data_IF_669797455066
#
_entry.id   IF_669797455066
#
_cell.length_a   1.000
_cell.length_b   1.000
_cell.length_c   1.000
_cell.angle_alpha   90.00
_cell.angle_beta   90.00
_cell.angle_gamma   90.00
#
_symmetry.space_group_name_H-M   'P 1'
#
loop_
_entity.id
_entity.type
_entity.pdbx_description
1 polymer ?
#
# COMPACT_ATOMS: atom_id res chain seq x y z
N UNK A 1 -20.14 10.09 -24.92
CA UNK A 1 -19.51 9.29 -23.77
C UNK A 1 -19.06 8.04 -24.26
N UNK A 2 -17.98 7.41 -24.06
CA UNK A 2 -18.02 6.10 -23.87
C UNK A 2 -18.84 5.25 -22.88
N UNK A 3 -19.52 4.05 -23.64
CA UNK A 3 -20.15 3.54 -22.44
C UNK A 3 -19.54 3.22 -21.25
N UNK A 4 -20.35 3.33 -20.34
CA UNK A 4 -19.44 2.80 -18.78
C UNK A 4 -19.49 1.47 -18.82
N UNK A 5 -18.11 1.75 -18.50
CA UNK A 5 -17.70 0.01 -18.40
C UNK A 5 -18.24 -0.45 -16.78
N UNK A 6 -19.28 -0.86 -16.44
CA UNK A 6 -19.66 -1.44 -15.42
C UNK A 6 -18.57 -2.56 -14.08
N UNK A 7 -17.11 -2.61 -14.84
CA UNK A 7 -16.57 -3.82 -14.01
C UNK A 7 -15.49 -2.88 -13.61
N UNK A 8 -15.64 -1.62 -13.41
CA UNK A 8 -14.86 -0.46 -12.75
C UNK A 8 -15.23 0.70 -12.05
N UNK A 9 -16.00 0.88 -10.94
CA UNK A 9 -17.37 1.56 -10.45
C UNK A 9 -16.87 3.13 -9.56
N UNK A 10 -15.36 2.18 -8.88
CA UNK A 10 -14.40 3.61 -7.96
C UNK A 10 -12.97 2.92 -8.32
N UNK A 11 -12.29 3.90 -8.24
CA UNK A 11 -10.66 3.88 -8.42
C UNK A 11 -10.05 3.40 -6.77
N UNK A 12 -10.60 4.14 -5.94
CA UNK A 12 -9.54 3.94 -4.77
C UNK A 12 -8.49 3.84 -4.71
N UNK A 13 -7.74 5.08 -5.72
CA UNK A 13 -6.19 5.17 -5.99
C UNK A 13 -5.31 5.34 -5.03
N UNK A 14 -4.18 3.86 -4.58
CA UNK A 14 -3.24 4.40 -3.73
C UNK A 14 -1.95 4.90 -4.38
N UNK A 15 -1.95 4.85 -5.78
CA UNK A 15 -1.07 5.58 -6.60
C UNK A 15 -1.42 6.17 -7.76
N UNK A 16 -1.06 7.61 -8.17
CA UNK A 16 -1.62 8.41 -9.52
C UNK A 16 -0.29 8.49 -10.36
N UNK A 17 -0.49 7.88 -11.67
CA UNK A 17 1.09 8.55 -12.32
C UNK A 17 0.33 9.88 -13.32
N UNK A 18 1.11 10.90 -13.42
CA UNK A 18 0.64 11.99 -14.35
C UNK A 18 1.13 12.92 -14.93
N UNK A 19 0.94 13.23 -16.18
CA UNK A 19 2.47 14.12 -17.17
C UNK A 19 1.73 15.63 -17.11
N UNK A 20 2.10 16.37 -16.38
CA UNK A 20 1.79 17.70 -16.35
C UNK A 20 1.76 18.66 -17.66
N UNK A 21 2.11 17.63 -18.68
CA UNK A 21 2.12 18.40 -20.08
C UNK A 21 0.95 17.68 -20.57
N UNK A 22 0.79 16.31 -20.37
CA UNK A 22 -0.39 16.03 -21.63
C UNK A 22 -1.95 16.71 -20.84
N UNK A 23 -1.85 16.21 -19.44
CA UNK A 23 -3.16 16.35 -18.74
C UNK A 23 -3.67 18.01 -17.62
N UNK A 24 -3.21 19.16 -18.43
CA UNK A 24 -2.85 20.23 -17.79
C UNK A 24 -4.22 20.48 -17.37
N UNK A 25 -5.50 20.27 -18.67
CA UNK A 25 -6.61 21.22 -18.25
C UNK A 25 -7.48 19.75 -17.55
N UNK A 26 -6.81 18.25 -17.25
CA UNK A 26 -7.58 17.74 -16.16
C UNK A 26 -7.16 17.96 -15.09
N UNK A 27 -5.84 17.98 -14.44
CA UNK A 27 -5.30 19.09 -13.22
C UNK A 27 -6.80 20.48 -13.00
N UNK A 28 -7.08 21.27 -13.63
CA UNK A 28 -7.72 21.93 -13.31
C UNK A 28 -9.05 21.83 -13.15
N UNK A 29 -9.13 20.90 -13.64
CA UNK A 29 -10.78 20.15 -13.42
C UNK A 29 -10.69 19.30 -12.14
N UNK A 30 -9.64 18.75 -11.89
CA UNK A 30 -9.31 17.76 -10.70
C UNK A 30 -9.31 18.83 -9.44
N UNK A 31 -8.93 19.89 -9.42
CA UNK A 31 -8.88 21.01 -8.43
C UNK A 31 -9.96 21.38 -8.08
N UNK A 32 -10.61 21.96 -9.28
CA UNK A 32 -12.38 22.06 -9.04
C UNK A 32 -13.31 21.07 -8.61
N UNK A 33 -13.21 19.88 -8.74
CA UNK A 33 -14.26 18.80 -8.52
C UNK A 33 -13.72 18.32 -7.25
N UNK A 34 -11.84 18.58 -6.54
CA UNK A 34 -11.50 18.57 -5.22
C UNK A 34 -12.19 19.85 -4.58
N UNK A 35 -11.97 21.25 -4.50
CA UNK A 35 -12.96 21.88 -3.99
C UNK A 35 -14.28 21.70 -3.86
N UNK A 36 -15.08 21.23 -4.78
CA UNK A 36 -16.47 20.82 -4.52
C UNK A 36 -16.55 19.65 -4.23
N UNK A 37 -15.77 18.60 -3.35
CA UNK A 37 -15.53 17.72 -3.70
C UNK A 37 -16.03 16.77 -2.11
N UNK A 38 -15.96 17.50 -1.20
CA UNK A 38 -16.95 16.76 0.19
C UNK A 38 -18.83 16.75 -0.36
N UNK A 39 -18.97 17.91 -0.91
CA UNK A 39 -20.14 18.80 -0.96
C UNK A 39 -21.26 17.87 -1.86
N UNK A 40 -20.57 17.63 -3.39
CA UNK A 40 -20.36 16.98 -4.38
C UNK A 40 -19.95 16.03 -5.18
N UNK A 41 -18.91 16.33 -5.55
CA UNK A 41 -18.05 15.00 -6.43
C UNK A 41 -17.53 14.11 -5.45
N UNK A 42 -17.47 14.19 -4.43
CA UNK A 42 -16.88 12.85 -4.27
C UNK A 42 -17.70 11.28 -3.88
N UNK A 43 -19.28 12.20 -3.72
CA UNK A 43 -20.23 11.28 -3.62
C UNK A 43 -20.48 10.25 -4.81
N UNK A 44 -20.78 11.45 -5.43
CA UNK A 44 -20.95 11.63 -7.38
C UNK A 44 -20.04 10.39 -7.90
N UNK A 45 -18.64 11.20 -7.70
CA UNK A 45 -17.79 10.37 -8.44
C UNK A 45 -17.54 8.59 -7.81
N UNK A 46 -17.49 8.78 -6.60
CA UNK A 46 -17.14 7.19 -5.52
C UNK A 46 -18.28 6.66 -5.35
N UNK A 47 -19.67 6.53 -6.10
CA UNK A 47 -21.39 6.40 -5.99
C UNK A 47 -21.38 5.49 -4.48
N UNK A 48 -20.94 6.47 -3.67
CA UNK A 48 -20.86 6.38 -1.68
C UNK A 48 -19.98 4.80 -1.63
N UNK A 49 -19.28 4.23 -2.64
CA UNK A 49 -18.59 3.34 -2.01
C UNK A 49 -17.24 4.12 -0.67
N UNK A 50 -16.89 3.00 0.02
CA UNK A 50 -16.01 3.47 1.34
C UNK A 50 -14.81 4.12 0.88
N UNK A 51 -14.23 5.00 1.57
CA UNK A 51 -12.97 5.44 0.75
C UNK A 51 -12.91 7.20 -0.06
N UNK A 52 -13.98 7.42 -0.20
CA UNK A 52 -14.33 8.47 -1.03
C UNK A 52 -14.05 9.62 -0.99
N UNK A 53 -12.54 10.35 -1.87
CA UNK A 53 -12.28 11.03 -1.31
C UNK A 53 -11.49 12.09 -2.65
N UNK A 54 -10.67 12.76 -2.71
CA UNK A 54 -9.75 13.30 -3.86
C UNK A 54 -9.20 12.33 -5.17
N UNK A 55 -9.10 11.41 -4.61
CA UNK A 55 -8.29 10.20 -5.45
C UNK A 55 -9.54 9.90 -6.65
N UNK A 56 -10.46 10.21 -6.71
CA UNK A 56 -11.64 9.42 -7.68
C UNK A 56 -11.84 10.79 -8.90
N UNK A 57 -11.35 11.87 -8.26
CA UNK A 57 -11.40 12.84 -9.42
C UNK A 57 -10.62 13.50 -10.22
N UNK A 58 -9.41 12.40 -10.13
CA UNK A 58 -8.20 12.63 -11.56
C UNK A 58 -9.08 11.94 -12.11
N UNK A 59 -8.92 10.69 -12.55
CA UNK A 59 -10.37 9.66 -13.28
C UNK A 59 -10.93 10.56 -14.28
N UNK A 60 -12.06 11.01 -13.58
CA UNK A 60 -13.11 11.87 -14.11
C UNK A 60 -12.89 13.55 -14.27
N UNK A 61 -11.63 13.58 -13.92
CA UNK A 61 -11.65 14.97 -14.88
C UNK A 61 -10.45 15.16 -15.88
N UNK A 62 -10.05 13.50 -15.93
CA UNK A 62 -9.34 13.32 -17.53
C UNK A 62 -10.48 12.65 -18.36
N UNK A 63 -11.50 12.27 -17.81
CA UNK A 63 -12.58 12.19 -18.79
C UNK A 63 -13.38 13.03 -19.40
N UNK A 64 -13.68 14.31 -18.10
CA UNK A 64 -13.79 15.34 -18.64
C UNK A 64 -13.70 15.97 -19.56
N UNK A 65 -12.29 16.03 -19.67
CA UNK A 65 -11.19 17.10 -20.84
C UNK A 65 -10.91 16.43 -21.53
N UNK A 66 -11.73 15.16 -22.20
CA UNK A 66 -11.23 14.30 -23.16
C UNK A 66 -9.76 14.29 -23.07
N UNK A 67 -9.11 13.94 -22.06
CA UNK A 67 -7.74 13.61 -21.43
C UNK A 67 -7.80 11.75 -21.83
N UNK A 68 -6.16 11.67 -22.29
CA UNK A 68 -5.79 9.97 -21.97
C UNK A 68 -5.85 9.62 -20.69
N UNK A 69 -6.48 8.19 -20.29
CA UNK A 69 -6.48 7.64 -19.03
C UNK A 69 -6.50 6.36 -19.08
N UNK A 70 -6.07 5.88 -17.88
CA UNK A 70 -5.86 4.59 -18.16
C UNK A 70 -5.81 4.07 -16.15
N UNK A 71 -6.89 2.94 -15.80
CA UNK A 71 -6.71 2.38 -14.45
C UNK A 71 -6.47 1.42 -14.82
N UNK A 72 -5.64 0.72 -13.48
CA UNK A 72 -4.79 -0.42 -13.52
C UNK A 72 -5.67 -1.36 -13.38
N UNK A 73 -5.90 -2.48 -14.18
CA UNK A 73 -6.79 -3.80 -14.01
C UNK A 73 -5.89 -4.84 -13.15
N UNK A 74 -5.13 -5.05 -12.77
CA UNK A 74 -4.54 -5.73 -11.65
C UNK A 74 -5.52 -5.70 -10.52
N UNK A 75 -5.75 -6.23 -9.64
CA UNK A 75 -6.22 -6.24 -8.57
C UNK A 75 -5.38 -5.84 -7.04
N UNK A 76 -6.06 -5.05 -6.21
CA UNK A 76 -5.06 -4.91 -4.71
C UNK A 76 -4.75 -5.56 -4.39
N UNK A 77 -3.37 -6.67 -3.97
CA UNK A 77 -3.04 -7.55 -3.15
C UNK A 77 -3.01 -7.65 -1.59
N UNK A 78 -3.84 -7.89 -0.71
CA UNK A 78 -3.34 -7.98 0.38
C UNK A 78 -2.40 -8.67 1.02
N UNK A 79 -1.33 -7.90 2.01
CA UNK A 79 -0.09 -8.88 2.25
C UNK A 79 -0.47 -8.86 3.96
N UNK A 80 0.36 -10.20 4.28
CA UNK A 80 -0.30 -10.34 5.53
C UNK A 80 0.12 -11.87 5.91
N UNK A 81 -0.34 -12.29 7.64
CA UNK A 81 0.35 -13.96 7.40
C UNK A 81 -0.90 -14.24 8.43
N UNK A 82 -0.63 -15.81 8.80
CA UNK A 82 -1.64 -15.94 9.23
C UNK A 82 -1.64 -16.49 11.20
N UNK A 83 -2.14 -16.17 12.00
CA UNK A 83 -1.49 -16.48 13.49
C UNK A 83 -1.49 -17.86 13.73
N UNK A 84 -0.82 -18.16 14.52
CA UNK A 84 -0.90 -19.87 15.22
C UNK A 84 -2.55 -20.08 15.63
N UNK A 85 -3.00 -19.12 16.08
CA UNK A 85 -4.69 -19.38 16.37
C UNK A 85 -5.73 -19.37 15.11
N UNK A 86 -5.10 -18.97 13.80
CA UNK A 86 -5.93 -19.30 12.63
C UNK A 86 -6.58 -17.76 12.31
N UNK A 87 -6.27 -16.58 13.34
CA UNK A 87 -6.54 -15.45 13.28
C UNK A 87 -5.62 -14.83 11.61
N UNK A 88 -6.29 -14.35 10.31
CA UNK A 88 -5.70 -13.66 9.39
C UNK A 88 -5.43 -11.90 9.93
N UNK A 89 -4.66 -11.69 9.49
CA UNK A 89 -3.91 -10.53 10.26
C UNK A 89 -3.16 -9.42 8.70
N UNK A 90 -3.63 -9.05 8.22
CA UNK A 90 -3.32 -7.87 6.64
C UNK A 90 -3.04 -6.57 7.83
N UNK A 91 -1.54 -6.20 6.59
CA UNK A 91 -1.14 -5.35 7.20
C UNK A 91 -0.79 -3.94 6.06
N UNK A 92 -0.49 -4.50 4.96
CA UNK A 92 -0.10 -4.31 3.72
C UNK A 92 -0.93 -4.59 2.78
N UNK A 93 -1.02 -3.47 1.29
CA UNK A 93 -1.35 -3.73 0.05
C UNK A 93 -0.41 -3.39 -0.57
N UNK A 94 -0.25 -4.34 -1.66
CA UNK A 94 0.45 -3.99 -2.73
C UNK A 94 -0.17 -3.80 -4.53
N UNK A 95 0.01 -3.12 -5.30
CA UNK A 95 -0.71 -2.46 -6.14
C UNK A 95 1.01 -2.35 -7.05
N UNK A 96 0.22 -2.49 -8.77
CA UNK A 96 0.91 -3.52 -9.81
C UNK A 96 1.44 -2.19 -10.62
N UNK A 97 2.23 -2.68 -11.23
CA UNK A 97 2.79 -1.82 -11.92
C UNK A 97 1.92 -1.25 -13.56
N UNK A 98 1.94 -0.10 -13.63
CA UNK A 98 0.75 0.15 -14.61
C UNK A 98 1.14 0.22 -15.80
N UNK A 99 2.54 0.12 -16.08
CA UNK A 99 3.37 0.37 -17.34
C UNK A 99 2.85 -1.29 -18.14
N UNK A 100 3.28 -2.21 -17.22
CA UNK A 100 3.47 -3.20 -17.52
C UNK A 100 2.02 -4.13 -17.76
N UNK A 101 0.55 -3.64 -16.70
CA UNK A 101 0.01 -3.85 -16.50
C UNK A 101 -0.85 -3.29 -17.59
N UNK A 102 -0.96 -2.28 -18.53
CA UNK A 102 -1.39 -1.31 -19.21
C UNK A 102 -0.68 -2.64 -20.96
N UNK A 103 0.66 -2.81 -21.02
CA UNK A 103 1.01 -3.89 -22.13
C UNK A 103 0.72 -4.64 -22.43
N UNK A 104 1.09 -5.84 -21.47
CA UNK A 104 1.17 -7.13 -21.21
C UNK A 104 0.18 -7.72 -20.22
N UNK A 105 -0.95 -7.19 -19.37
CA UNK A 105 -2.40 -7.53 -18.65
C UNK A 105 -1.87 -7.58 -17.28
N UNK A 106 -3.20 -7.75 -16.76
CA UNK A 106 -3.18 -8.24 -15.18
C UNK A 106 -1.89 -9.39 -14.28
N UNK A 107 -2.51 -9.86 -15.38
CA UNK A 107 -1.74 -11.22 -14.97
C UNK A 107 0.08 -11.44 -15.19
N UNK A 108 0.76 -10.49 -15.83
CA UNK A 108 1.87 -10.27 -16.21
C UNK A 108 2.47 -8.97 -15.22
N UNK A 109 1.40 -8.05 -14.63
CA UNK A 109 1.53 -7.23 -13.60
C UNK A 109 2.62 -7.74 -12.86
N UNK A 110 3.84 -6.71 -12.33
CA UNK A 110 4.38 -6.99 -10.70
C UNK A 110 4.42 -5.94 -9.83
N UNK A 111 4.22 -6.17 -9.00
CA UNK A 111 4.04 -5.51 -7.28
C UNK A 111 5.34 -4.35 -7.70
N UNK A 112 4.37 -3.08 -7.62
CA UNK A 112 5.14 -2.17 -7.66
C UNK A 112 5.10 -0.89 -6.77
N UNK A 113 4.41 -1.05 -6.14
CA UNK A 113 3.69 0.06 -4.85
C UNK A 113 3.17 -0.73 -3.40
N UNK A 114 3.44 -0.43 -2.57
CA UNK A 114 3.07 -0.86 -1.23
C UNK A 114 2.65 -0.03 -0.24
N UNK A 115 1.49 -0.25 0.13
CA UNK A 115 1.20 0.90 1.26
C UNK A 115 0.67 -0.03 2.52
N UNK A 116 1.49 0.21 3.73
CA UNK A 116 1.61 -0.43 4.79
C UNK A 116 0.60 0.44 5.69
N UNK A 117 -1.05 -0.10 5.48
CA UNK A 117 -1.49 0.61 6.34
C UNK A 117 -2.40 0.44 7.89
N UNK A 118 -1.85 -0.97 8.24
CA UNK A 118 -2.11 -1.55 10.00
C UNK A 118 -0.83 -2.07 10.29
N UNK A 119 -0.42 -1.41 11.22
CA UNK A 119 -0.22 -0.29 11.85
C UNK A 119 0.82 0.17 10.37
N UNK A 120 0.93 1.62 11.22
CA UNK A 120 1.80 2.59 10.90
C UNK A 120 3.02 1.87 10.80
N UNK A 121 4.50 2.41 9.88
CA UNK A 121 6.12 2.05 10.37
C UNK A 121 6.29 2.70 11.05
N UNK A 122 6.01 3.09 12.32
CA UNK A 122 6.71 3.55 13.17
C UNK A 122 7.38 2.70 14.45
N UNK A 123 8.48 3.20 14.27
CA UNK A 123 9.60 1.96 15.39
C UNK A 123 8.99 2.31 16.60
N UNK A 124 8.50 2.94 17.30
CA UNK A 124 8.14 3.12 18.92
C UNK A 124 6.83 2.35 18.88
N UNK A 125 6.07 2.13 18.69
CA UNK A 125 4.10 1.26 18.16
C UNK A 125 5.18 -0.17 17.56
N UNK A 126 5.66 -0.24 16.53
CA UNK A 126 6.10 -1.80 15.97
C UNK A 126 7.08 -1.99 16.68
N UNK A 127 7.97 -2.12 17.93
CA UNK A 127 9.13 -2.56 18.68
C UNK A 127 8.53 -2.30 20.07
N UNK A 128 7.71 -2.76 20.18
CA UNK A 128 6.61 -2.85 21.49
C UNK A 128 5.78 -3.78 21.78
N UNK A 129 6.32 -5.13 23.10
CA UNK A 129 5.86 -6.15 23.20
C UNK A 129 4.29 -6.08 23.49
N UNK A 130 3.85 -4.62 23.32
CA UNK A 130 2.16 -4.45 24.18
C UNK A 130 1.33 -4.39 23.24
N UNK A 131 2.23 -3.48 21.97
CA UNK A 131 1.36 -3.15 21.37
C UNK A 131 1.96 -3.71 19.77
N UNK A 132 2.66 -3.77 19.28
CA UNK A 132 3.34 -4.11 17.88
C UNK A 132 2.55 -5.40 17.33
N UNK A 133 2.40 -5.61 16.69
CA UNK A 133 1.56 -6.55 15.11
C UNK A 133 3.16 -7.38 14.92
N UNK A 134 4.09 -7.49 15.75
CA UNK A 134 5.36 -8.51 15.37
C UNK A 134 5.03 -9.70 16.16
N UNK A 135 4.27 -9.39 17.39
CA UNK A 135 4.39 -10.97 18.21
C UNK A 135 2.64 -11.72 18.00
N UNK A 136 2.98 -12.74 18.08
CA UNK A 136 2.09 -13.87 17.12
C UNK A 136 1.01 -14.05 19.07
N UNK A 137 0.12 -15.08 18.80
CA UNK A 137 -0.46 -14.97 20.08
C UNK A 137 0.24 -15.42 21.24
N UNK A 138 1.21 -16.78 21.08
CA UNK A 138 1.90 -17.27 21.65
C UNK A 138 3.41 -16.52 22.11
N UNK A 139 3.32 -15.27 21.51
CA UNK A 139 4.46 -14.40 22.28
C UNK A 139 5.18 -14.47 21.05
N UNK A 140 5.42 -15.39 20.43
CA UNK A 140 6.64 -15.76 19.11
C UNK A 140 6.75 -14.62 18.04
N UNK A 141 7.55 -14.10 17.87
CA UNK A 141 7.99 -12.95 16.88
C UNK A 141 7.98 -13.64 15.15
N UNK A 142 6.72 -13.28 14.44
CA UNK A 142 7.01 -13.60 13.07
C UNK A 142 6.55 -12.50 12.15
N UNK A 143 7.09 -12.56 10.57
CA UNK A 143 6.71 -11.72 9.31
C UNK A 143 5.62 -11.46 9.78
N UNK A 144 5.02 -10.18 8.84
CA UNK A 144 3.74 -9.83 9.06
C UNK A 144 3.39 -9.31 7.73
N UNK A 145 4.01 -9.71 6.23
CA UNK A 145 3.58 -9.09 4.96
C UNK A 145 3.70 -10.66 4.13
N UNK A 146 4.41 -11.63 5.31
CA UNK A 146 4.61 -12.77 4.17
C UNK A 146 4.25 -13.90 5.23
N UNK A 147 3.52 -14.93 4.82
CA UNK A 147 3.68 -16.42 5.56
C UNK A 147 5.06 -17.11 5.59
N UNK A 148 5.92 -16.69 4.67
CA UNK A 148 7.03 -17.64 5.48
C UNK A 148 8.29 -16.55 3.95
N UNK A 149 9.77 -16.55 4.27
CA UNK A 149 10.66 -16.02 3.23
C UNK A 149 10.55 -16.52 1.82
N UNK A 150 10.01 -17.80 1.64
CA UNK A 150 10.17 -17.87 0.10
C UNK A 150 9.08 -17.17 -0.71
N UNK A 151 7.76 -17.21 0.35
CA UNK A 151 6.66 -16.20 -0.26
C UNK A 151 7.18 -14.89 -1.06
N UNK A 152 7.95 -14.18 0.86
CA UNK A 152 8.32 -12.92 0.43
C UNK A 152 9.69 -12.80 -0.87
N UNK A 153 9.95 -13.47 -0.93
CA UNK A 153 11.61 -13.63 -1.91
C UNK A 153 10.99 -13.85 -3.48
N UNK A 154 9.72 -14.45 -3.77
CA UNK A 154 9.34 -15.01 -5.27
C UNK A 154 8.33 -13.31 -5.32
N UNK A 155 7.18 -12.96 -4.66
CA UNK A 155 6.23 -12.22 -4.84
C UNK A 155 6.72 -10.81 -5.26
N UNK A 156 8.20 -9.77 -5.25
CA UNK A 156 8.65 -9.16 -5.02
C UNK A 156 9.49 -9.53 -6.19
N UNK A 157 9.93 -11.00 -6.61
CA UNK A 157 10.68 -10.97 -8.01
C UNK A 157 12.08 -11.55 -7.22
N UNK A 158 13.06 -11.82 -8.43
CA UNK A 158 14.31 -11.66 -8.19
C UNK A 158 15.01 -11.81 -6.67
N UNK A 159 14.38 -13.01 -5.91
CA UNK A 159 15.04 -13.30 -5.05
C UNK A 159 15.55 -12.25 -3.44
N UNK A 160 14.89 -10.87 -3.96
CA UNK A 160 14.62 -9.66 -3.29
C UNK A 160 13.49 -9.96 -1.65
N UNK A 161 13.90 -9.44 -0.82
CA UNK A 161 13.58 -9.89 0.65
C UNK A 161 13.02 -8.53 1.02
N UNK A 162 12.14 -7.81 0.33
CA UNK A 162 11.10 -6.14 0.36
C UNK A 162 11.02 -6.21 1.90
N UNK A 163 10.59 -7.53 2.68
CA UNK A 163 9.69 -7.05 4.05
C UNK A 163 11.30 -7.09 5.30
N UNK A 164 12.13 -8.18 5.37
CA UNK A 164 13.42 -8.04 5.76
C UNK A 164 13.68 -6.73 5.50
N UNK A 165 14.23 -6.28 3.91
CA UNK A 165 14.82 -4.73 4.18
C UNK A 165 13.84 -3.47 4.94
N UNK A 166 12.68 -3.49 4.67
CA UNK A 166 12.12 -2.22 5.47
C UNK A 166 12.69 -2.73 6.75
N UNK A 167 12.40 -3.87 7.92
CA UNK A 167 12.64 -3.83 9.06
C UNK A 167 14.22 -3.77 9.55
N UNK A 168 14.65 -4.05 8.44
CA UNK A 168 16.29 -3.41 8.80
C UNK A 168 16.48 -2.31 9.04
N UNK A 169 15.65 -1.30 7.97
CA UNK A 169 15.82 0.17 8.15
C UNK A 169 14.70 1.08 9.04
N UNK A 170 13.43 0.42 9.81
CA UNK A 170 12.90 0.58 10.88
C UNK A 170 14.15 0.19 11.97
N UNK A 171 14.62 -0.75 12.07
CA UNK A 171 15.53 -0.85 13.39
C UNK A 171 16.69 -0.31 13.32
N UNK A 172 17.30 0.47 12.21
CA UNK A 172 18.42 1.54 11.59
C UNK A 172 17.75 2.85 12.66
N UNK A 173 16.81 3.29 11.90
CA UNK A 173 15.63 4.41 12.53
C UNK A 173 15.64 4.19 13.86
N UNK A 174 15.26 2.93 14.69
CA UNK A 174 15.31 3.37 15.90
C UNK A 174 16.78 2.94 16.77
N UNK A 175 17.65 2.72 16.03
CA UNK A 175 18.60 2.76 17.15
C UNK A 175 19.50 4.00 16.70
N UNK A 176 19.58 4.80 15.69
CA UNK A 176 19.93 5.71 14.99
C UNK A 176 19.46 7.21 16.06
N UNK A 177 18.42 6.82 16.59
CA UNK A 177 17.37 7.86 16.62
C UNK A 177 16.74 7.59 18.07
N UNK A 178 17.81 6.96 19.27
CA UNK A 178 17.50 5.86 20.43
C UNK A 178 16.49 7.33 21.29
N UNK A 179 16.68 8.45 21.13
CA UNK A 179 16.06 9.72 21.95
C UNK A 179 14.86 10.33 21.12
N UNK A 180 14.15 9.41 20.30
CA UNK A 180 12.84 9.77 19.58
C UNK A 180 11.77 8.65 20.13
N UNK A 181 12.45 7.36 20.57
CA UNK A 181 11.91 6.09 20.39
C UNK A 181 11.93 5.74 21.94
N UNK A 182 11.21 4.91 22.60
CA UNK A 182 11.38 3.99 23.88
C UNK A 182 12.70 3.49 23.74
N UNK A 183 13.34 3.62 24.88
CA UNK A 183 14.68 2.82 25.17
C UNK A 183 15.18 1.49 24.76
N UNK A 184 13.61 0.84 24.28
CA UNK A 184 13.67 -0.72 23.73
C UNK A 184 13.53 -0.98 22.66
N UNK A 185 13.33 0.08 22.00
CA UNK A 185 13.31 -0.53 20.37
C UNK A 185 13.95 -0.76 19.50
N UNK A 186 15.10 -0.20 19.59
CA UNK A 186 16.82 -0.87 18.96
C UNK A 186 16.71 -1.92 19.42
N UNK A 187 16.82 -2.29 20.80
CA UNK A 187 17.27 -3.99 21.47
C UNK A 187 15.76 -4.97 20.71
N UNK A 188 14.41 -4.51 20.88
CA UNK A 188 13.17 -5.37 20.32
C UNK A 188 13.48 -5.44 18.78
N UNK A 189 14.00 -4.68 18.19
CA UNK A 189 13.82 -4.53 16.56
C UNK A 189 14.98 -5.45 16.21
N UNK A 190 16.18 -5.64 16.81
CA UNK A 190 17.35 -6.10 16.45
C UNK A 190 17.06 -7.62 16.80
N UNK A 191 16.65 -7.64 18.26
CA UNK A 191 15.79 -9.26 18.36
C UNK A 191 14.80 -9.35 17.46
N UNK A 192 13.91 -8.99 16.41
CA UNK A 192 12.86 -9.29 15.33
C UNK A 192 13.82 -9.94 14.39
N UNK A 193 15.04 -8.71 13.54
CA UNK A 193 15.83 -9.46 12.89
C UNK A 193 16.34 -10.77 12.81
N UNK A 194 17.15 -10.99 13.77
CA UNK A 194 17.39 -11.79 14.18
C UNK A 194 17.04 -13.35 14.06
N UNK A 195 15.46 -13.18 14.67
CA UNK A 195 14.86 -14.28 15.02
C UNK A 195 13.28 -14.60 13.63
N UNK A 196 13.34 -14.16 13.04
CA UNK A 196 12.31 -13.59 12.05
C UNK A 196 13.63 -14.56 10.58
N UNK A 197 14.08 -13.41 10.22
CA UNK A 197 14.91 -12.78 9.60
C UNK A 197 16.38 -13.33 8.85
N UNK A 198 16.99 -14.14 10.18
CA UNK A 198 18.68 -14.69 9.94
C UNK A 198 18.36 -15.57 10.79
N UNK A 199 17.53 -16.56 10.65
CA UNK A 199 16.76 -17.83 11.25
C UNK A 199 17.24 -19.20 10.33
#
# INVERSE_FOLDING_TARGET
MPPMDHSQVASEAGAIIFSKRTHTDSLLIAAYYNFYGPAVYYKLHSQGALGEGDKETFRWSAVASDGPWYQVKSRVKHLGFTTKDGERRDSMMAQYNPMIDLKAGPEEARPFFAHAYNPKLDPDWMFNEKTGTLFDSDGSMTRIWHENATQAMEYFGSGYDAEAWIWEEMRDMACENEKMFHRTACVIGTRYLEEVFQA
#
